data_IF_829370513173
#
_entry.id   IF_829370513173
#
_cell.length_a   1.000
_cell.length_b   1.000
_cell.length_c   1.000
_cell.angle_alpha   90.00
_cell.angle_beta   90.00
_cell.angle_gamma   90.00
#
_symmetry.space_group_name_H-M   'P 1'
#
loop_
_entity.id
_entity.type
_entity.pdbx_description
1 polymer ?
#
# COMPACT_ATOMS: atom_id res chain seq x y z
N UNK A 1 -7.97 25.82 -9.69
CA UNK A 1 -6.77 25.94 -9.69
C UNK A 1 -6.07 24.94 -10.24
N UNK A 2 -5.19 24.90 -11.26
CA UNK A 2 -4.65 24.05 -11.86
C UNK A 2 -3.18 23.32 -11.05
N UNK A 3 -3.30 22.00 -10.42
CA UNK A 3 -2.15 21.06 -10.22
C UNK A 3 -1.36 20.89 -10.82
N UNK A 4 0.07 21.67 -10.77
CA UNK A 4 0.86 21.63 -11.53
C UNK A 4 2.09 22.66 -10.74
N UNK A 5 2.83 21.15 -10.13
CA UNK A 5 4.09 21.58 -9.54
C UNK A 5 4.71 19.95 -9.64
N UNK A 6 6.26 20.88 -10.58
CA UNK A 6 6.95 20.14 -10.64
C UNK A 6 7.50 19.20 -9.76
N UNK A 7 7.10 17.88 -9.04
CA UNK A 7 8.35 17.50 -8.66
C UNK A 7 9.10 16.69 -9.72
N UNK A 8 10.49 17.09 -10.05
CA UNK A 8 11.62 16.30 -10.68
C UNK A 8 11.38 14.47 -10.11
N UNK A 9 10.65 14.01 -11.35
CA UNK A 9 10.77 12.48 -11.36
C UNK A 9 12.66 12.38 -11.45
N UNK A 10 13.23 11.14 -10.59
CA UNK A 10 14.06 10.83 -11.52
C UNK A 10 13.98 10.19 -12.39
N UNK A 11 14.37 10.11 -13.71
CA UNK A 11 14.36 9.28 -15.10
C UNK A 11 14.48 7.97 -14.96
N UNK A 12 13.43 7.71 -15.12
CA UNK A 12 13.21 6.05 -15.42
C UNK A 12 12.24 6.10 -16.86
N UNK A 13 13.42 6.96 -17.95
CA UNK A 13 12.67 6.77 -19.49
C UNK A 13 13.03 5.31 -19.76
N UNK A 14 12.27 4.41 -20.09
CA UNK A 14 12.42 3.41 -21.20
C UNK A 14 11.60 1.88 -20.41
N UNK A 15 10.40 2.33 -20.16
CA UNK A 15 8.92 1.04 -20.28
C UNK A 15 8.59 1.05 -20.86
N UNK A 16 9.08 0.01 -22.06
CA UNK A 16 8.72 -0.51 -23.14
C UNK A 16 7.56 -0.89 -22.91
N UNK A 17 6.37 0.23 -23.59
CA UNK A 17 5.03 -0.65 -24.30
C UNK A 17 4.89 -1.55 -25.12
N UNK A 18 4.42 -2.71 -24.26
CA UNK A 18 3.83 -3.94 -25.02
C UNK A 18 3.34 -4.79 -23.86
N UNK A 19 2.52 -4.80 -23.50
CA UNK A 19 1.16 -6.22 -23.18
C UNK A 19 1.29 -7.04 -21.75
N UNK A 20 0.99 -6.67 -20.89
CA UNK A 20 0.54 -8.12 -19.82
C UNK A 20 2.04 -7.88 -18.97
N UNK A 21 1.68 -7.47 -17.93
CA UNK A 21 2.59 -7.86 -16.39
C UNK A 21 3.94 -6.49 -15.90
N UNK A 22 3.31 -5.79 -16.62
CA UNK A 22 4.83 -4.76 -15.81
C UNK A 22 5.28 -4.74 -14.86
N UNK A 23 5.29 -5.80 -13.91
CA UNK A 23 5.46 -6.19 -12.38
C UNK A 23 6.96 -6.87 -11.97
N UNK A 24 7.50 -7.25 -13.87
CA UNK A 24 9.04 -7.88 -13.13
C UNK A 24 9.80 -7.23 -13.94
N UNK A 25 11.05 -6.24 -13.17
CA UNK A 25 11.79 -5.82 -14.28
C UNK A 25 13.01 -6.55 -13.60
N UNK A 26 13.33 -7.16 -15.43
CA UNK A 26 14.43 -8.19 -14.71
C UNK A 26 16.04 -7.32 -15.51
N UNK A 27 16.81 -7.10 -14.12
CA UNK A 27 17.80 -6.44 -14.23
C UNK A 27 19.15 -7.16 -14.13
N UNK A 28 19.80 -7.05 -16.21
CA UNK A 28 21.12 -7.87 -15.77
C UNK A 28 22.13 -7.02 -15.92
N UNK A 29 22.96 -7.16 -14.62
CA UNK A 29 24.01 -6.63 -14.79
C UNK A 29 25.08 -7.64 -14.21
N UNK A 30 25.91 -8.39 -15.18
CA UNK A 30 27.32 -8.85 -14.99
C UNK A 30 26.71 -10.53 -14.05
N UNK A 31 25.68 -11.09 -14.83
CA UNK A 31 26.01 -12.64 -14.36
C UNK A 31 24.74 -12.77 -13.19
N UNK A 32 24.16 -12.27 -12.40
CA UNK A 32 23.42 -12.23 -11.41
C UNK A 32 21.76 -11.72 -12.19
N UNK A 33 21.14 -12.43 -12.49
CA UNK A 33 19.81 -12.61 -12.80
C UNK A 33 18.54 -12.77 -11.25
N UNK A 34 18.28 -11.30 -10.69
CA UNK A 34 17.66 -11.05 -9.84
C UNK A 34 16.09 -10.71 -10.40
N UNK A 35 15.14 -11.33 -9.98
CA UNK A 35 13.77 -11.10 -10.04
C UNK A 35 13.28 -9.68 -8.99
N UNK A 36 13.31 -8.30 -9.57
CA UNK A 36 12.52 -7.23 -8.68
C UNK A 36 11.47 -7.38 -8.47
N UNK A 37 11.11 -8.09 -7.71
CA UNK A 37 9.71 -7.57 -7.23
C UNK A 37 9.07 -5.85 -6.78
N UNK A 38 8.79 -5.34 -7.29
CA UNK A 38 7.89 -4.23 -6.95
C UNK A 38 7.27 -3.94 -6.21
N UNK A 39 7.51 -3.19 -4.80
CA UNK A 39 7.27 -3.41 -3.79
C UNK A 39 6.47 -1.99 -3.47
N UNK A 40 5.23 -1.85 -3.27
CA UNK A 40 4.01 -0.95 -2.58
C UNK A 40 4.54 -0.49 -1.40
N UNK A 41 5.28 0.97 -0.76
CA UNK A 41 5.38 1.65 0.38
C UNK A 41 4.48 3.05 0.38
N UNK A 42 3.96 3.01 1.39
CA UNK A 42 3.28 4.26 1.90
C UNK A 42 3.11 4.34 3.38
N UNK A 43 4.18 5.65 4.00
CA UNK A 43 4.33 5.81 5.41
C UNK A 43 3.01 6.91 5.29
N UNK A 44 2.04 7.07 6.63
CA UNK A 44 1.42 7.60 6.93
C UNK A 44 1.99 8.34 8.31
N UNK A 45 1.36 9.59 8.49
CA UNK A 45 1.92 10.06 9.13
C UNK A 45 0.38 10.98 9.41
N UNK A 46 0.20 11.26 10.67
CA UNK A 46 -1.15 11.98 11.83
C UNK A 46 -0.70 12.74 13.05
N UNK A 47 -0.86 14.37 12.79
CA UNK A 47 -0.41 15.05 13.37
C UNK A 47 -1.46 14.96 14.57
N UNK A 48 -2.49 14.51 14.75
CA UNK A 48 -3.08 14.69 15.85
C UNK A 48 -2.40 12.93 17.28
N UNK A 49 -2.37 11.84 16.10
CA UNK A 49 -1.51 11.25 17.54
C UNK A 49 -0.52 10.76 17.32
N UNK A 50 0.29 11.76 16.92
CA UNK A 50 1.83 11.75 16.44
C UNK A 50 2.72 10.51 15.97
N UNK A 51 1.93 9.20 15.81
CA UNK A 51 2.34 7.86 15.07
C UNK A 51 2.62 7.81 13.82
N UNK A 52 4.12 7.42 13.58
CA UNK A 52 3.98 7.14 11.89
C UNK A 52 4.16 5.98 11.86
N UNK A 53 3.25 5.16 10.11
CA UNK A 53 3.06 3.99 9.98
C UNK A 53 3.96 3.90 8.73
N UNK A 54 4.50 2.51 9.02
CA UNK A 54 5.27 2.46 7.34
C UNK A 54 4.13 1.07 6.92
N UNK A 55 3.74 1.07 5.86
CA UNK A 55 2.95 -0.07 5.04
C UNK A 55 3.69 -0.74 3.82
N UNK A 56 4.10 -1.53 3.86
CA UNK A 56 4.84 -2.57 2.38
C UNK A 56 3.57 -3.69 2.31
N UNK A 57 3.33 -3.11 0.77
CA UNK A 57 2.85 -4.37 0.02
C UNK A 57 3.38 -4.85 -0.75
N UNK A 58 3.63 -5.98 -1.23
CA UNK A 58 4.16 -6.73 -1.98
C UNK A 58 3.25 -8.26 -2.87
N UNK A 59 3.47 -8.39 -4.15
CA UNK A 59 2.49 -9.40 -5.03
C UNK A 59 3.37 -10.21 -5.12
N UNK A 60 2.97 -11.75 -4.35
CA UNK A 60 3.00 -13.01 -4.32
C UNK A 60 2.75 -13.38 -5.30
N UNK A 61 1.21 -13.36 -5.71
CA UNK A 61 0.29 -14.16 -6.71
C UNK A 61 -0.26 -13.42 -7.26
N UNK A 62 -1.64 -14.07 -8.51
CA UNK A 62 -2.59 -13.33 -9.13
C UNK A 62 -3.81 -12.85 -7.64
N UNK A 63 -3.68 -13.88 -6.88
CA UNK A 63 -4.47 -13.41 -5.67
C UNK A 63 -4.06 -13.23 -4.40
N UNK A 64 -2.88 -13.16 -3.81
CA UNK A 64 -2.32 -13.20 -2.84
C UNK A 64 -1.23 -12.11 -2.61
N UNK A 65 -1.18 -10.90 -1.89
CA UNK A 65 -0.29 -9.87 -0.85
C UNK A 65 0.44 -10.39 0.13
N UNK A 66 1.56 -9.74 0.52
CA UNK A 66 2.14 -9.39 1.49
C UNK A 66 1.67 -8.54 1.88
N UNK A 67 1.71 -8.68 3.39
CA UNK A 67 1.38 -7.08 3.94
C UNK A 67 2.64 -6.64 5.41
N UNK A 68 3.51 -5.70 5.20
CA UNK A 68 4.07 -5.73 6.73
C UNK A 68 3.18 -4.09 7.01
N UNK A 69 3.57 -4.69 8.28
CA UNK A 69 2.98 -3.26 8.55
C UNK A 69 3.98 -2.66 10.06
N UNK A 70 4.51 -1.26 9.89
CA UNK A 70 5.75 -1.17 11.07
C UNK A 70 4.48 0.27 11.86
N UNK A 71 4.41 0.20 12.48
CA UNK A 71 3.54 1.28 13.23
C UNK A 71 4.54 1.92 14.39
N UNK A 72 4.21 2.84 15.49
CA UNK A 72 4.43 3.12 16.61
C UNK A 72 3.22 3.06 17.41
N UNK A 73 1.81 3.11 16.86
CA UNK A 73 1.00 3.18 17.37
C UNK A 73 0.80 1.75 17.69
N UNK A 74 0.29 1.33 19.37
CA UNK A 74 0.15 -0.05 19.52
C UNK A 74 -1.71 -0.51 18.95
N UNK A 75 -2.58 0.14 18.58
CA UNK A 75 -3.78 -0.19 18.17
C UNK A 75 -4.00 -0.76 16.50
N UNK A 76 -2.14 -0.25 15.60
CA UNK A 76 -1.96 -0.14 14.87
C UNK A 76 -1.48 -1.49 14.59
N UNK A 77 -0.54 -1.88 15.86
CA UNK A 77 0.38 -3.09 15.99
C UNK A 77 -0.83 -4.27 15.83
N UNK A 78 -1.95 -3.95 16.81
CA UNK A 78 -3.33 -5.23 17.13
C UNK A 78 -3.64 -5.35 15.99
N UNK A 79 -3.92 -4.51 14.95
CA UNK A 79 -4.69 -4.69 13.94
C UNK A 79 -4.21 -5.39 12.68
N UNK A 80 -2.42 -4.58 12.54
CA UNK A 80 -1.59 -5.64 12.00
C UNK A 80 -1.56 -6.92 12.31
N UNK A 81 -1.33 -7.33 13.61
CA UNK A 81 -1.26 -8.90 14.04
C UNK A 81 -3.14 -9.34 13.51
N UNK A 82 -3.65 -8.88 13.78
CA UNK A 82 -4.97 -9.70 13.30
C UNK A 82 -5.28 -9.90 11.77
N UNK A 83 -4.67 -9.27 10.69
CA UNK A 83 -4.33 -9.18 9.59
C UNK A 83 -3.55 -10.20 9.04
N UNK A 84 -2.41 -10.08 9.97
CA UNK A 84 -1.55 -11.58 9.37
C UNK A 84 -0.23 -10.97 8.18
N UNK A 85 -0.01 -11.76 7.82
CA UNK A 85 0.92 -11.18 6.63
C UNK A 85 0.88 -11.12 5.21
N UNK A 86 -0.56 -11.87 5.08
CA UNK A 86 -1.16 -12.26 3.86
C UNK A 86 -2.09 -11.85 3.89
N UNK A 87 -2.78 -11.59 2.78
CA UNK A 87 -3.94 -10.44 2.07
C UNK A 87 -4.29 -11.39 0.76
N UNK A 88 -5.61 -12.35 0.74
CA UNK A 88 -6.18 -12.67 -0.51
C UNK A 88 -6.94 -11.26 -1.32
N UNK A 89 -6.82 -11.66 -2.77
CA UNK A 89 -7.15 -9.97 -3.44
C UNK A 89 -8.33 -10.53 -3.41
N UNK A 90 -9.21 -10.98 -3.07
CA UNK A 90 -11.15 -10.63 -2.77
C UNK A 90 -11.24 -9.75 -1.71
N UNK A 91 -10.33 -10.40 -0.36
CA UNK A 91 -10.30 -9.94 1.14
C UNK A 91 -10.19 -8.22 0.89
N UNK A 92 -9.37 -8.16 -0.25
CA UNK A 92 -8.92 -6.56 0.34
C UNK A 92 -9.43 -5.50 -1.30
N UNK A 93 -9.80 -6.66 -1.33
CA UNK A 93 -11.10 -5.60 -2.96
C UNK A 93 -12.53 -5.69 -2.81
N UNK A 94 -13.18 -6.47 -1.36
CA UNK A 94 -14.43 -6.23 -1.53
C UNK A 94 -14.94 -5.15 -0.85
N UNK A 95 -16.36 -4.92 -1.06
CA UNK A 95 -17.17 -3.67 -0.69
C UNK A 95 -16.70 -3.73 0.97
N UNK A 96 -17.07 -2.10 1.13
CA UNK A 96 -16.73 -1.59 2.23
C UNK A 96 -16.97 -2.02 3.45
N UNK A 97 -18.28 -2.70 3.30
CA UNK A 97 -18.84 -3.59 4.52
C UNK A 97 -18.05 -4.66 4.60
N UNK A 98 -17.45 -5.75 3.38
CA UNK A 98 -17.01 -6.61 3.69
C UNK A 98 -15.59 -6.93 3.16
N UNK A 99 -14.96 -5.83 3.56
CA UNK A 99 -13.22 -5.60 3.25
C UNK A 99 -12.43 -5.78 4.69
N UNK A 100 -11.69 -7.09 4.62
CA UNK A 100 -10.93 -7.42 5.65
C UNK A 100 -10.32 -6.44 6.58
N UNK A 101 -10.03 -5.73 5.66
CA UNK A 101 -9.12 -4.45 6.61
C UNK A 101 -9.98 -3.87 7.40
N UNK A 102 -10.94 -3.30 7.19
CA UNK A 102 -11.87 -2.44 7.70
C UNK A 102 -12.67 -3.60 8.81
N UNK A 103 -12.84 -4.60 8.63
CA UNK A 103 -13.57 -5.85 9.66
C UNK A 103 -12.61 -5.47 10.38
N UNK A 104 -11.15 -6.13 10.56
CA UNK A 104 -10.13 -6.02 11.19
C UNK A 104 -9.93 -5.34 12.60
N UNK A 105 -9.96 -3.95 11.40
CA UNK A 105 -10.06 -2.10 11.99
C UNK A 105 -11.29 -2.16 13.17
N UNK A 106 -12.00 -2.49 12.95
CA UNK A 106 -13.29 -2.56 13.40
C UNK A 106 -13.39 -3.05 15.00
N UNK A 107 -12.54 -4.56 14.73
CA UNK A 107 -12.56 -5.29 15.75
C UNK A 107 -11.63 -4.73 16.78
N UNK A 108 -10.38 -4.40 16.80
CA UNK A 108 -8.96 -4.43 17.10
C UNK A 108 -8.98 -2.41 17.41
N UNK A 109 -9.60 -1.93 16.82
CA UNK A 109 -9.55 -0.06 17.14
C UNK A 109 -10.48 0.75 17.16
N UNK A 110 -11.93 -0.18 17.69
CA UNK A 110 -12.93 0.27 17.19
C UNK A 110 -13.18 2.07 17.70
N UNK A 111 -12.36 2.91 18.55
CA UNK A 111 -12.26 3.99 18.97
C UNK A 111 -11.65 5.02 17.75
N UNK A 112 -10.47 4.51 16.99
CA UNK A 112 -9.82 5.00 16.17
C UNK A 112 -10.49 5.11 15.19
N UNK A 113 -11.88 6.00 14.42
CA UNK A 113 -12.91 5.76 13.20
C UNK A 113 -11.77 7.15 12.06
N UNK A 114 -11.09 7.96 12.56
CA UNK A 114 -10.25 8.85 12.17
C UNK A 114 -9.03 8.91 11.53
N UNK A 115 -8.80 7.45 12.01
CA UNK A 115 -7.06 6.89 11.48
C UNK A 115 -7.10 6.37 10.04
N UNK A 116 -6.01 7.12 9.26
CA UNK A 116 -5.87 7.15 7.86
C UNK A 116 -5.40 5.81 7.50
N UNK A 117 -4.77 5.04 8.54
CA UNK A 117 -4.20 4.10 8.17
C UNK A 117 -4.54 2.70 7.33
N UNK A 118 -5.70 2.53 7.74
CA UNK A 118 -6.64 1.52 7.45
C UNK A 118 -7.01 1.86 5.48
N UNK A 119 -7.20 3.16 5.12
CA UNK A 119 -7.44 3.65 3.96
C UNK A 119 -5.72 3.21 3.05
N UNK A 120 -4.71 3.87 3.78
CA UNK A 120 -3.50 3.67 3.05
C UNK A 120 -3.29 1.98 3.07
N UNK A 121 -3.10 1.31 3.57
CA UNK A 121 -3.63 -0.59 3.37
C UNK A 121 -4.30 -1.04 2.23
N UNK A 122 -5.14 -0.59 2.22
CA UNK A 122 -6.49 -0.85 1.46
C UNK A 122 -5.28 0.15 0.02
N UNK A 123 -5.08 1.03 -0.33
CA UNK A 123 -4.84 2.01 -1.15
C UNK A 123 -3.15 1.26 -1.87
N UNK A 124 -2.43 0.87 -0.68
CA UNK A 124 -1.47 0.06 -1.48
C UNK A 124 -1.58 -1.38 -1.79
N UNK A 125 -2.53 -1.68 -1.34
CA UNK A 125 -3.05 -3.35 -1.44
C UNK A 125 -3.43 -2.90 -3.28
N UNK A 126 -4.55 -2.42 -3.52
CA UNK A 126 -4.96 -2.06 -5.03
C UNK A 126 -3.96 -1.65 -5.86
N UNK A 127 -2.92 -0.71 -5.66
CA UNK A 127 -1.90 -0.58 -6.37
C UNK A 127 -1.01 -1.45 -6.95
N UNK A 128 -0.46 -2.08 -5.79
CA UNK A 128 0.07 -3.53 -5.73
C UNK A 128 -0.67 -4.38 -6.71
N UNK A 129 -2.02 -4.64 -6.59
CA UNK A 129 -2.73 -5.55 -7.76
C UNK A 129 -2.87 -4.73 -9.12
N UNK A 130 -2.68 -3.63 -9.04
CA UNK A 130 -2.93 -2.24 -10.57
C UNK A 130 -4.14 -2.10 -10.52
N UNK A 131 -4.97 -2.24 -10.04
CA UNK A 131 -6.44 -1.09 -9.40
C UNK A 131 -6.63 -0.15 -9.34
N UNK A 132 -5.31 0.74 -8.54
CA UNK A 132 -5.06 2.08 -8.42
C UNK A 132 -4.20 2.27 -8.48
N UNK A 133 -3.67 4.08 -8.82
CA UNK A 133 -2.37 4.55 -9.03
C UNK A 133 -1.58 4.59 -7.89
N UNK A 134 -0.62 4.81 -7.58
CA UNK A 134 0.75 5.06 -6.86
C UNK A 134 0.32 6.31 -6.54
N UNK A 135 -0.60 7.18 -6.54
CA UNK A 135 -0.71 8.46 -5.98
C UNK A 135 -0.67 8.73 -4.54
N UNK A 136 -0.52 9.60 -3.84
CA UNK A 136 -0.98 10.34 -2.54
C UNK A 136 -2.46 10.97 -2.75
N UNK A 137 -2.61 10.75 -1.20
CA UNK A 137 -3.80 11.16 -1.25
C UNK A 137 -3.86 12.32 0.32
N UNK A 138 -4.13 13.55 0.13
CA UNK A 138 -3.83 14.53 0.97
C UNK A 138 -5.29 15.06 1.53
N UNK A 139 -5.56 15.00 3.03
CA UNK A 139 -6.65 15.85 3.93
C UNK A 139 -5.73 17.13 4.01
N UNK A 140 -6.61 18.13 4.17
CA UNK A 140 -6.13 19.38 4.38
C UNK A 140 -6.88 20.26 5.01
N UNK A 141 -6.84 20.52 6.17
CA UNK A 141 -8.18 21.88 6.97
C UNK A 141 -7.45 22.67 6.82
N UNK A 142 -8.53 24.15 6.38
CA UNK A 142 -8.63 25.44 5.62
C UNK A 142 -9.71 26.19 6.40
#
# INVERSE_FOLDING_TARGET
MPCADKLTEPAFTNLNKSTGDLRKATFELGGFSGEVFLTTTVEVSDDNCHHKSLITVSKISSDLLSLNIESGCEHIKKAAASLGQNLNRSAVTGAFDHNIVYEKVAETMPGCVVCAVPCAIVKASWAELGMNLRKGAHIQFT
#
